data_IF_081526159494
#
_entry.id   IF_081526159494
#
_cell.length_a   1.000
_cell.length_b   1.000
_cell.length_c   1.000
_cell.angle_alpha   90.00
_cell.angle_beta   90.00
_cell.angle_gamma   90.00
#
_symmetry.space_group_name_H-M   'P 1'
#
loop_
_entity.id
_entity.type
_entity.pdbx_description
1 polymer ?
#
# COMPACT_ATOMS: atom_id res chain seq x y z
N UNK A 1 3.02 -26.89 1.41
CA UNK A 1 2.01 -26.78 1.26
C UNK A 1 2.33 -25.85 0.20
N UNK A 2 0.75 -25.81 -0.77
CA UNK A 2 0.87 -25.25 -2.16
C UNK A 2 1.43 -23.82 -2.02
N UNK A 3 2.48 -23.01 -2.89
CA UNK A 3 2.96 -22.05 -2.97
C UNK A 3 1.84 -21.20 -4.04
N UNK A 4 1.18 -22.03 -5.03
CA UNK A 4 0.38 -20.88 -6.14
C UNK A 4 -0.74 -20.47 -5.46
N UNK A 5 -0.89 -19.07 -5.80
CA UNK A 5 -2.09 -18.15 -5.06
C UNK A 5 -3.30 -17.80 -6.14
N UNK A 6 -3.35 -19.04 -6.96
CA UNK A 6 -4.18 -18.84 -8.33
C UNK A 6 -5.55 -19.07 -8.02
N UNK A 7 -6.08 -19.02 -6.64
CA UNK A 7 -7.81 -19.19 -6.49
C UNK A 7 -8.13 -18.78 -5.32
N UNK A 8 -8.90 -17.87 -5.85
CA UNK A 8 -10.04 -16.95 -5.03
C UNK A 8 -11.12 -17.52 -5.61
N UNK A 9 -11.64 -18.63 -5.20
CA UNK A 9 -13.17 -19.47 -5.37
C UNK A 9 -14.48 -18.49 -5.40
N UNK A 10 -14.58 -17.13 -5.60
CA UNK A 10 -15.62 -16.17 -6.05
C UNK A 10 -16.09 -15.63 -7.06
N UNK A 11 -16.82 -16.05 -7.86
CA UNK A 11 -17.28 -15.04 -9.20
C UNK A 11 -17.65 -13.68 -9.11
N UNK A 12 -17.31 -12.43 -9.81
CA UNK A 12 -17.68 -11.33 -9.77
C UNK A 12 -17.99 -10.76 -11.39
N UNK A 13 -19.23 -10.30 -11.26
CA UNK A 13 -19.91 -9.86 -12.62
C UNK A 13 -19.32 -8.34 -12.94
N UNK A 14 -18.90 -8.07 -14.15
CA UNK A 14 -18.19 -6.63 -14.43
C UNK A 14 -19.62 -6.13 -15.23
N UNK A 15 -20.24 -5.45 -14.83
CA UNK A 15 -21.26 -4.40 -15.57
C UNK A 15 -20.30 -4.02 -16.68
N UNK A 16 -20.64 -4.33 -18.25
CA UNK A 16 -20.11 -3.55 -19.63
C UNK A 16 -20.99 -2.54 -20.11
N UNK A 17 -20.31 -1.44 -20.02
CA UNK A 17 -21.04 -0.22 -20.99
C UNK A 17 -19.78 0.05 -22.28
N UNK A 18 -20.28 0.57 -23.34
CA UNK A 18 -19.84 0.71 -24.56
C UNK A 18 -19.34 1.53 -24.99
N UNK A 19 -18.53 1.82 -25.90
CA UNK A 19 -17.28 2.54 -26.63
C UNK A 19 -17.60 2.36 -28.34
N UNK A 20 -18.14 3.08 -28.73
CA UNK A 20 -18.89 2.74 -30.08
C UNK A 20 -17.83 2.83 -31.08
N UNK A 21 -17.29 2.13 -32.13
CA UNK A 21 -16.57 2.29 -33.07
C UNK A 21 -16.55 2.89 -34.32
N UNK A 22 -15.88 4.00 -34.57
CA UNK A 22 -15.72 3.75 -36.29
C UNK A 22 -13.82 4.12 -36.65
N UNK A 23 -13.10 3.79 -37.72
CA UNK A 23 -13.71 3.36 -39.09
C UNK A 23 -13.30 3.32 -40.07
N UNK A 24 -12.03 3.42 -40.87
CA UNK A 24 -11.95 3.69 -41.74
C UNK A 24 -10.70 2.65 -42.64
N UNK A 25 -10.54 2.53 -43.68
CA UNK A 25 -9.43 1.40 -44.58
C UNK A 25 -8.35 1.86 -44.66
N UNK A 26 -7.12 1.29 -44.88
CA UNK A 26 -6.12 1.78 -45.36
C UNK A 26 -5.47 0.20 -45.95
N UNK A 27 -4.70 0.18 -47.29
CA UNK A 27 -4.10 -0.50 -47.80
C UNK A 27 -2.84 -0.87 -48.20
N UNK A 28 -2.66 -1.87 -48.82
CA UNK A 28 -1.12 -2.32 -49.39
C UNK A 28 0.28 -2.76 -48.56
N UNK A 29 1.16 -3.12 -48.68
CA UNK A 29 1.84 -4.07 -49.39
C UNK A 29 3.38 -4.13 -49.38
N UNK A 30 3.82 -5.04 -49.02
CA UNK A 30 5.44 -5.09 -49.77
C UNK A 30 6.49 -3.62 -49.38
N UNK A 31 7.58 -4.20 -48.97
CA UNK A 31 8.68 -4.94 -50.23
C UNK A 31 9.92 -5.38 -49.53
N UNK A 32 10.37 -6.37 -49.88
CA UNK A 32 11.82 -7.12 -49.34
C UNK A 32 12.70 -6.75 -50.20
N UNK A 33 14.14 -6.34 -48.96
CA UNK A 33 15.26 -6.46 -49.72
C UNK A 33 16.75 -7.05 -48.60
N UNK A 34 17.01 -7.88 -49.01
CA UNK A 34 17.98 -7.93 -48.41
C UNK A 34 19.58 -7.62 -48.48
N UNK A 35 20.37 -7.36 -47.15
CA UNK A 35 21.83 -7.44 -47.12
C UNK A 35 22.51 -8.25 -45.88
N UNK A 36 22.96 -9.35 -46.63
CA UNK A 36 24.78 -9.51 -45.68
C UNK A 36 26.20 -9.00 -46.11
N UNK A 37 26.14 -8.84 -44.58
CA UNK A 37 27.86 -8.91 -44.63
C UNK A 37 28.42 -8.83 -43.24
N UNK A 38 29.62 -9.11 -42.43
CA UNK A 38 30.03 -10.88 -42.23
C UNK A 38 31.50 -10.18 -41.31
N UNK A 39 31.56 -11.10 -40.20
CA UNK A 39 33.16 -11.52 -39.73
C UNK A 39 33.94 -10.31 -39.09
N UNK A 40 34.61 -10.12 -38.47
CA UNK A 40 35.99 -8.92 -37.73
C UNK A 40 35.80 -9.37 -36.29
N UNK A 41 36.99 -10.06 -35.48
CA UNK A 41 37.08 -10.88 -34.74
C UNK A 41 38.10 -10.28 -34.23
N UNK A 42 38.75 -10.30 -33.11
CA UNK A 42 39.67 -10.08 -31.87
C UNK A 42 40.51 -9.19 -31.48
N UNK A 43 40.45 -9.21 -29.87
CA UNK A 43 41.29 -8.77 -29.24
C UNK A 43 41.72 -7.08 -28.72
N UNK A 44 41.79 -7.19 -27.25
CA UNK A 44 42.81 -7.09 -25.92
C UNK A 44 43.40 -5.36 -25.70
N UNK A 45 43.53 -5.42 -24.14
CA UNK A 45 44.77 -4.84 -23.37
C UNK A 45 44.21 -3.86 -23.21
N UNK A 46 44.90 -3.87 -21.50
CA UNK A 46 44.49 -2.56 -20.84
C UNK A 46 45.66 -1.58 -21.02
N UNK A 47 44.83 -0.21 -20.27
CA UNK A 47 45.85 0.07 -18.84
C UNK A 47 45.20 1.36 -18.13
N UNK A 48 45.20 1.43 -17.10
CA UNK A 48 44.94 2.56 -15.90
C UNK A 48 46.94 2.90 -15.87
N UNK A 49 46.88 4.58 -15.87
CA UNK A 49 47.32 5.06 -14.43
C UNK A 49 46.53 6.12 -13.40
N UNK A 50 46.53 6.60 -12.31
CA UNK A 50 46.37 7.13 -11.79
C UNK A 50 46.85 8.48 -11.22
N UNK A 51 45.67 9.48 -11.00
CA UNK A 51 45.84 10.73 -10.15
C UNK A 51 47.52 12.05 -9.47
N UNK A 52 47.26 13.10 -10.20
CA UNK A 52 48.07 13.57 -8.32
C UNK A 52 47.35 14.65 -8.09
N UNK A 53 46.74 14.84 -6.61
CA UNK A 53 45.95 15.64 -6.06
C UNK A 53 46.34 16.83 -6.66
N UNK A 54 45.63 18.18 -6.06
CA UNK A 54 46.24 19.62 -5.29
C UNK A 54 45.10 19.87 -4.84
N UNK A 55 45.75 20.74 -3.82
CA UNK A 55 44.95 21.19 -2.00
C UNK A 55 44.99 22.79 -2.12
N UNK A 56 43.60 23.42 -1.94
CA UNK A 56 43.52 24.89 -1.44
C UNK A 56 42.41 24.91 -0.24
N UNK A 57 43.13 25.60 1.14
CA UNK A 57 42.32 25.46 1.61
C UNK A 57 41.88 27.18 1.98
N UNK A 58 40.18 26.74 2.50
CA UNK A 58 40.04 28.51 2.60
C UNK A 58 39.24 28.05 4.28
N UNK A 59 39.76 29.35 5.02
CA UNK A 59 39.42 29.07 6.49
C UNK A 59 37.89 29.96 6.81
N UNK A 60 36.96 29.67 6.93
CA UNK A 60 35.95 30.98 7.50
C UNK A 60 35.66 29.88 8.65
N UNK A 61 35.61 30.79 9.76
CA UNK A 61 34.81 30.32 10.88
C UNK A 61 33.60 30.96 11.53
N UNK A 62 32.68 30.06 12.20
CA UNK A 62 31.61 30.29 12.90
C UNK A 62 31.51 29.04 13.87
N UNK A 63 31.20 29.44 15.22
CA UNK A 63 31.30 28.90 16.47
C UNK A 63 29.92 27.98 16.89
N UNK A 64 29.96 26.80 17.35
CA UNK A 64 28.46 25.62 17.06
C UNK A 64 27.87 25.83 18.62
N UNK A 65 26.56 26.15 18.68
CA UNK A 65 25.91 26.40 19.41
C UNK A 65 25.23 25.55 19.86
N UNK A 66 25.67 24.71 21.15
CA UNK A 66 24.91 22.85 21.09
C UNK A 66 23.34 23.03 21.98
N UNK A 67 22.78 22.30 20.97
CA UNK A 67 21.45 22.10 21.70
C UNK A 67 21.40 20.58 21.27
N UNK A 68 21.94 19.42 21.91
CA UNK A 68 21.88 18.20 21.78
C UNK A 68 20.58 17.73 21.84
N UNK A 69 19.73 17.71 21.36
CA UNK A 69 18.36 16.99 20.82
C UNK A 69 18.18 15.67 21.05
N UNK A 70 17.09 14.23 22.09
CA UNK A 70 17.64 13.50 21.73
C UNK A 70 17.50 12.78 20.42
N UNK A 71 18.78 11.71 20.23
CA UNK A 71 19.11 11.37 18.86
C UNK A 71 18.87 9.97 19.03
N UNK A 72 17.70 9.90 18.21
CA UNK A 72 16.45 8.76 17.59
C UNK A 72 17.18 7.13 17.28
N UNK A 73 17.93 6.68 17.89
CA UNK A 73 19.01 5.13 17.82
C UNK A 73 17.64 3.71 17.81
N UNK A 74 16.88 3.75 16.50
CA UNK A 74 15.80 2.75 16.83
C UNK A 74 16.57 1.26 16.80
N UNK A 75 16.90 0.77 17.47
CA UNK A 75 17.36 -0.77 17.61
C UNK A 75 16.28 -1.51 17.18
N UNK A 76 16.07 -2.20 15.99
CA UNK A 76 15.22 -2.94 15.64
C UNK A 76 15.07 -4.01 16.02
N UNK A 77 14.85 -3.90 17.41
CA UNK A 77 14.23 -5.37 18.18
C UNK A 77 12.85 -6.16 17.42
N UNK A 78 12.92 -7.24 17.79
CA UNK A 78 11.71 -8.05 17.09
C UNK A 78 10.69 -8.09 18.03
N UNK A 79 9.59 -7.60 17.38
CA UNK A 79 8.41 -7.12 18.30
C UNK A 79 7.81 -9.09 18.53
N UNK A 80 8.21 -9.99 19.83
CA UNK A 80 8.11 -11.04 20.23
C UNK A 80 6.16 -11.35 20.66
N UNK A 81 5.88 -11.88 20.01
CA UNK A 81 4.50 -12.56 20.45
C UNK A 81 4.61 -13.29 21.30
N UNK A 82 4.41 -12.60 22.38
CA UNK A 82 4.09 -12.90 23.84
C UNK A 82 2.54 -13.15 24.05
N UNK A 83 2.15 -14.44 23.45
CA UNK A 83 0.96 -14.95 23.91
C UNK A 83 0.54 -16.43 23.67
N UNK A 84 0.82 -17.13 24.88
CA UNK A 84 -0.03 -18.90 24.72
C UNK A 84 -0.56 -18.86 25.13
N UNK A 85 -0.99 -19.77 24.22
CA UNK A 85 -2.65 -20.27 25.14
C UNK A 85 -3.36 -21.49 25.90
N UNK A 86 -3.83 -21.39 27.19
CA UNK A 86 -4.16 -21.98 27.80
C UNK A 86 -4.56 -23.31 27.73
N UNK A 87 -4.77 -24.07 27.10
CA UNK A 87 -5.87 -25.20 27.24
C UNK A 87 -5.96 -26.12 28.17
N UNK A 88 -7.58 -26.04 28.33
CA UNK A 88 -8.15 -27.41 28.90
C UNK A 88 -9.59 -27.40 28.98
N UNK A 89 -10.26 -28.42 28.86
CA UNK A 89 -12.22 -28.38 28.49
C UNK A 89 -12.96 -28.25 29.74
N UNK A 90 -14.18 -27.90 29.50
CA UNK A 90 -15.25 -28.19 30.90
C UNK A 90 -16.56 -29.04 29.53
N UNK A 91 -17.20 -29.57 30.67
CA UNK A 91 -18.06 -30.48 29.97
C UNK A 91 -19.71 -30.17 29.86
N UNK A 92 -20.55 -30.22 28.75
CA UNK A 92 -22.10 -30.08 29.24
C UNK A 92 -22.88 -30.60 28.07
N UNK A 93 -23.94 -31.70 28.57
CA UNK A 93 -24.70 -32.83 28.11
C UNK A 93 -25.78 -32.10 26.93
N UNK A 94 -25.69 -33.27 25.68
CA UNK A 94 -27.13 -32.68 25.28
C UNK A 94 -28.42 -32.38 26.00
N UNK A 95 -29.12 -31.35 25.24
CA UNK A 95 -31.09 -31.61 25.35
C UNK A 95 -31.36 -32.07 23.67
N UNK A 96 -32.14 -32.40 23.73
CA UNK A 96 -33.32 -32.69 22.63
C UNK A 96 -34.44 -31.22 22.22
N UNK A 97 -34.53 -30.86 21.41
CA UNK A 97 -36.03 -30.54 20.93
C UNK A 97 -36.52 -31.01 19.78
N UNK A 98 -38.00 -31.65 20.10
CA UNK A 98 -39.10 -32.22 19.54
C UNK A 98 -39.84 -30.75 19.17
N UNK A 99 -40.68 -30.57 17.61
CA UNK A 99 -41.37 -29.98 17.21
C UNK A 99 -42.04 -30.50 16.06
N UNK A 100 -43.51 -30.65 16.03
CA UNK A 100 -44.37 -31.38 15.26
C UNK A 100 -45.17 -30.89 13.97
N UNK A 101 -45.88 -31.45 13.41
CA UNK A 101 -46.23 -30.95 12.02
C UNK A 101 -47.75 -30.43 12.23
N UNK A 102 -48.15 -29.30 11.26
CA UNK A 102 -49.54 -29.27 11.64
C UNK A 102 -49.81 -28.76 9.47
N UNK A 103 -50.97 -29.80 9.14
CA UNK A 103 -51.63 -29.51 7.91
C UNK A 103 -53.13 -29.12 8.18
N UNK A 104 -53.89 -28.75 6.92
CA UNK A 104 -53.90 -28.82 5.55
C UNK A 104 -54.81 -27.61 4.71
N UNK A 105 -55.39 -27.95 3.51
CA UNK A 105 -55.23 -28.35 2.59
C UNK A 105 -55.80 -27.55 1.02
N UNK A 106 -55.65 -27.97 -0.38
CA UNK A 106 -56.51 -27.72 -1.48
C UNK A 106 -56.22 -26.22 -2.27
N UNK A 107 -56.47 -26.42 -3.14
CA UNK A 107 -56.90 -27.19 -4.00
C UNK A 107 -56.41 -26.99 -5.68
N UNK A 108 -56.39 -28.22 -6.81
CA UNK A 108 -56.58 -28.20 -8.00
C UNK A 108 -56.26 -27.09 -9.55
N UNK A 109 -54.94 -27.52 -10.23
CA UNK A 109 -55.53 -28.18 -11.17
C UNK A 109 -55.94 -26.71 -12.24
N UNK A 110 -55.12 -26.39 -13.05
CA UNK A 110 -55.11 -26.73 -15.19
C UNK A 110 -53.96 -26.63 -15.63
N UNK A 111 -53.70 -26.77 -16.89
CA UNK A 111 -53.09 -26.73 -18.01
C UNK A 111 -52.83 -26.35 -19.34
N UNK A 112 -51.81 -26.05 -19.95
CA UNK A 112 -50.90 -25.94 -21.33
C UNK A 112 -51.53 -25.24 -22.20
N UNK A 113 -51.14 -24.62 -23.23
CA UNK A 113 -49.56 -24.74 -23.98
C UNK A 113 -48.57 -23.28 -24.11
N UNK A 114 -47.47 -23.69 -24.53
CA UNK A 114 -46.72 -21.96 -25.68
C UNK A 114 -45.30 -22.69 -25.26
N UNK A 115 -44.55 -22.98 -25.94
CA UNK A 115 -43.21 -23.37 -26.26
C UNK A 115 -43.19 -24.22 -28.08
N UNK A 116 -42.10 -22.32 -28.53
CA UNK A 116 -41.59 -22.31 -29.59
C UNK A 116 -40.31 -22.64 -30.20
N UNK A 117 -39.59 -24.09 -30.72
CA UNK A 117 -38.03 -24.53 -30.48
C UNK A 117 -37.21 -23.02 -31.14
N UNK A 118 -35.99 -23.29 -30.64
CA UNK A 118 -34.85 -22.96 -31.11
C UNK A 118 -33.94 -23.44 -31.45
N UNK A 119 -32.90 -23.16 -32.34
CA UNK A 119 -31.93 -24.13 -32.86
C UNK A 119 -31.21 -24.25 -32.11
N UNK A 120 -30.22 -25.72 -31.63
CA UNK A 120 -29.33 -25.86 -31.13
C UNK A 120 -27.76 -25.30 -31.95
N UNK A 121 -27.56 -24.24 -32.16
CA UNK A 121 -26.37 -24.09 -33.47
C UNK A 121 -25.71 -22.99 -33.02
N UNK A 122 -25.06 -22.35 -32.22
CA UNK A 122 -24.19 -21.73 -32.33
C UNK A 122 -23.55 -22.43 -31.57
N UNK A 123 -21.83 -22.58 -31.96
CA UNK A 123 -20.68 -22.90 -30.85
C UNK A 123 -20.01 -21.19 -30.17
N UNK A 124 -20.43 -21.37 -29.06
CA UNK A 124 -19.87 -20.43 -28.03
C UNK A 124 -18.38 -20.89 -27.95
N UNK A 125 -17.27 -20.04 -28.90
CA UNK A 125 -15.95 -19.90 -28.86
C UNK A 125 -15.66 -19.04 -27.67
N UNK A 126 -15.80 -20.62 -26.55
CA UNK A 126 -14.77 -19.58 -25.29
C UNK A 126 -13.51 -19.03 -25.54
N UNK A 127 -13.47 -17.80 -25.02
CA UNK A 127 -12.31 -16.82 -25.26
C UNK A 127 -11.31 -17.19 -24.07
N UNK A 128 -10.60 -18.02 -24.80
CA UNK A 128 -9.21 -19.11 -24.05
C UNK A 128 -8.75 -17.73 -23.27
N UNK A 129 -8.15 -17.77 -22.01
CA UNK A 129 -7.64 -16.22 -21.17
C UNK A 129 -6.31 -16.28 -21.94
N UNK A 130 -5.77 -15.28 -22.57
CA UNK A 130 -4.39 -15.65 -22.95
C UNK A 130 -3.81 -15.73 -21.40
N UNK A 131 -2.94 -16.22 -22.08
CA UNK A 131 -1.82 -17.03 -21.27
C UNK A 131 -0.92 -15.85 -20.61
N UNK A 132 -1.32 -15.71 -19.18
CA UNK A 132 -0.52 -14.79 -17.97
C UNK A 132 0.97 -15.39 -18.17
N UNK A 133 1.75 -13.96 -18.65
CA UNK A 133 3.12 -14.78 -18.74
C UNK A 133 3.93 -14.35 -17.31
N UNK A 134 3.98 -16.32 -17.25
CA UNK A 134 4.76 -16.30 -15.81
C UNK A 134 6.52 -16.14 -15.84
N UNK A 135 6.59 -14.89 -15.17
CA UNK A 135 7.63 -13.99 -15.03
C UNK A 135 8.57 -15.37 -14.20
N UNK A 136 10.01 -15.04 -14.60
CA UNK A 136 10.76 -15.47 -13.47
C UNK A 136 12.29 -14.79 -13.62
N UNK A 137 13.20 -15.16 -12.45
CA UNK A 137 14.09 -14.09 -11.91
C UNK A 137 15.39 -13.49 -13.35
N UNK A 138 15.66 -14.56 -14.59
CA UNK A 138 16.14 -14.78 -15.43
C UNK A 138 15.69 -13.18 -16.25
N UNK A 139 14.29 -12.86 -16.33
CA UNK A 139 13.82 -12.10 -17.01
C UNK A 139 14.63 -10.82 -16.26
N UNK A 140 14.53 -10.63 -15.66
CA UNK A 140 14.74 -9.10 -14.81
C UNK A 140 16.39 -8.86 -14.63
N UNK A 141 17.20 -7.95 -14.91
CA UNK A 141 18.51 -7.13 -14.70
C UNK A 141 18.36 -6.80 -12.80
N UNK A 142 19.23 -7.44 -12.10
CA UNK A 142 19.12 -6.77 -10.75
C UNK A 142 20.24 -5.81 -10.43
N UNK A 143 20.23 -4.59 -9.99
CA UNK A 143 20.39 -3.87 -9.69
C UNK A 143 20.68 -3.47 -8.10
N UNK A 144 21.22 -2.17 -7.87
CA UNK A 144 21.09 -2.45 -6.21
C UNK A 144 20.08 -2.54 -5.24
N UNK A 145 20.99 -2.79 -4.45
CA UNK A 145 19.22 -2.69 -3.18
C UNK A 145 19.10 -1.31 -2.49
N UNK A 146 17.38 -1.58 -2.60
CA UNK A 146 16.82 0.22 -1.96
C UNK A 146 16.28 -0.17 -0.62
N UNK A 147 16.22 -1.71 -0.14
CA UNK A 147 16.02 -1.24 1.29
C UNK A 147 16.17 -2.64 2.29
N UNK A 148 15.92 -3.54 2.86
CA UNK A 148 16.01 -4.48 4.00
C UNK A 148 14.84 -4.34 4.36
N UNK A 149 13.79 -5.32 4.50
CA UNK A 149 12.31 -5.91 5.21
C UNK A 149 12.59 -6.85 5.97
N UNK A 150 11.56 -6.72 7.31
CA UNK A 150 11.62 -8.37 7.79
C UNK A 150 11.99 -9.87 6.81
N UNK A 151 11.42 -9.95 6.25
CA UNK A 151 11.60 -11.69 5.30
C UNK A 151 12.38 -11.51 4.26
N UNK A 152 13.39 -10.30 3.89
CA UNK A 152 13.86 -10.31 2.60
C UNK A 152 13.88 -8.68 2.43
N UNK A 153 14.81 -8.54 1.00
CA UNK A 153 15.39 -7.32 0.16
C UNK A 153 14.74 -6.77 -0.55
N UNK A 154 14.64 -5.30 -1.03
CA UNK A 154 14.27 -4.81 -1.98
C UNK A 154 14.80 -4.44 -3.26
N UNK A 155 14.98 -5.08 -4.12
CA UNK A 155 16.06 -4.47 -5.22
C UNK A 155 15.72 -3.52 -6.28
N UNK A 156 16.18 -2.49 -6.90
CA UNK A 156 15.71 -1.83 -7.85
C UNK A 156 16.26 -3.04 -9.18
N UNK A 157 15.21 -3.09 -10.12
CA UNK A 157 15.75 -4.28 -11.37
C UNK A 157 14.86 -3.71 -12.71
N UNK A 158 15.33 -4.01 -13.54
CA UNK A 158 14.66 -3.53 -15.08
C UNK A 158 14.42 -4.92 -15.74
N UNK A 159 13.25 -4.99 -16.36
CA UNK A 159 12.55 -5.86 -16.83
C UNK A 159 13.36 -5.82 -18.82
N UNK A 160 14.13 -7.03 -18.99
CA UNK A 160 14.69 -7.13 -19.87
C UNK A 160 13.83 -6.85 -21.34
N UNK A 161 13.06 -6.86 -21.46
CA UNK A 161 11.83 -7.14 -22.64
C UNK A 161 11.74 -5.96 -22.99
N UNK A 162 11.20 -4.94 -22.14
CA UNK A 162 10.82 -3.64 -22.64
C UNK A 162 12.02 -2.94 -22.16
N UNK A 163 12.89 -2.79 -20.84
CA UNK A 163 13.82 -2.03 -20.05
C UNK A 163 12.88 -1.30 -19.13
N UNK A 164 11.83 -1.96 -18.65
CA UNK A 164 10.99 -1.16 -17.87
C UNK A 164 11.45 -1.16 -15.78
N UNK A 165 11.56 -0.10 -15.71
CA UNK A 165 12.32 0.07 -14.02
C UNK A 165 10.88 -0.26 -12.97
N UNK A 166 11.41 -1.06 -12.22
CA UNK A 166 10.60 -1.32 -11.23
C UNK A 166 11.36 -1.92 -9.62
N UNK A 167 11.00 -1.95 -8.89
CA UNK A 167 10.99 -2.80 -7.19
C UNK A 167 10.96 -3.86 -7.20
N UNK A 168 11.52 -5.03 -7.17
CA UNK A 168 11.71 -6.18 -6.98
C UNK A 168 11.77 -6.73 -5.42
N UNK A 169 10.41 -6.89 -4.64
CA UNK A 169 10.52 -7.38 -3.57
C UNK A 169 10.38 -8.52 -3.10
N UNK A 170 12.16 -8.98 -2.78
CA UNK A 170 12.15 -10.58 -2.95
C UNK A 170 12.07 -11.41 -1.65
N UNK A 171 11.44 -12.26 -1.03
CA UNK A 171 10.89 -12.68 0.25
C UNK A 171 11.20 -14.17 -0.24
N UNK A 172 11.75 -14.84 1.18
CA UNK A 172 12.14 -15.94 1.43
C UNK A 172 11.06 -16.94 2.07
N UNK A 173 10.46 -18.11 1.56
CA UNK A 173 9.48 -18.85 2.08
C UNK A 173 9.59 -19.23 3.27
N UNK A 174 11.00 -20.19 3.43
CA UNK A 174 11.72 -20.80 4.80
C UNK A 174 11.54 -19.71 5.90
N UNK A 175 11.34 -18.53 5.77
CA UNK A 175 11.23 -17.17 6.65
C UNK A 175 9.89 -16.83 7.21
N UNK A 176 8.87 -16.75 6.09
CA UNK A 176 7.45 -16.69 6.29
C UNK A 176 6.77 -18.22 6.55
N UNK A 177 7.09 -19.17 6.29
CA UNK A 177 6.53 -20.78 6.94
C UNK A 177 7.51 -20.39 8.23
N UNK A 178 8.32 -20.05 9.36
CA UNK A 178 8.52 -20.29 10.34
C UNK A 178 8.20 -19.53 11.58
N UNK A 179 8.07 -18.04 10.44
CA UNK A 179 6.74 -16.87 11.60
C UNK A 179 5.79 -16.95 11.29
N UNK A 180 4.53 -18.11 10.55
CA UNK A 180 3.70 -18.25 10.39
C UNK A 180 2.86 -16.99 9.58
N UNK A 181 3.50 -16.46 8.91
CA UNK A 181 2.99 -15.27 8.40
C UNK A 181 2.36 -15.17 6.92
N UNK A 182 2.12 -16.59 6.53
CA UNK A 182 1.98 -16.66 4.97
C UNK A 182 0.31 -15.98 4.48
N UNK A 183 -0.51 -16.10 5.75
CA UNK A 183 -1.67 -15.38 5.39
C UNK A 183 -1.55 -14.06 5.46
N UNK A 184 -0.86 -13.41 5.97
CA UNK A 184 -0.60 -11.95 6.01
C UNK A 184 -0.28 -11.47 4.70
N UNK A 185 1.04 -12.39 4.07
CA UNK A 185 1.66 -12.36 2.72
C UNK A 185 0.52 -12.48 1.53
N UNK A 186 -0.57 -13.36 1.87
CA UNK A 186 -1.25 -13.63 0.37
C UNK A 186 -2.68 -12.38 0.62
N UNK A 187 -3.16 -11.57 1.96
CA UNK A 187 -4.09 -10.72 2.25
C UNK A 187 -3.14 -9.72 1.34
N UNK A 188 -1.78 -9.14 1.91
CA UNK A 188 -0.90 -8.29 1.61
C UNK A 188 -1.01 -7.89 -0.21
N UNK A 189 -0.82 -9.45 -1.01
CA UNK A 189 -0.74 -9.49 -2.28
C UNK A 189 -2.03 -8.80 -2.54
N UNK A 190 -3.16 -9.98 -1.90
CA UNK A 190 -5.07 -9.83 -2.85
C UNK A 190 -5.06 -8.61 -2.67
N UNK A 191 -5.00 -7.74 -1.68
CA UNK A 191 -5.39 -6.44 -1.48
C UNK A 191 -4.65 -5.62 -2.61
N UNK A 192 -3.38 -5.13 -2.26
CA UNK A 192 -2.55 -4.57 -2.57
C UNK A 192 -2.49 -4.63 -4.62
N UNK A 193 -2.99 -5.90 -5.18
CA UNK A 193 -3.03 -6.42 -6.49
C UNK A 193 -3.91 -5.78 -7.59
N UNK A 194 -5.52 -5.52 -6.21
CA UNK A 194 -6.72 -4.55 -6.94
C UNK A 194 -6.86 -3.09 -6.61
N UNK A 195 -5.06 -2.47 -6.49
CA UNK A 195 -5.56 -1.11 -5.96
C UNK A 195 -5.10 -0.58 -7.29
N UNK A 196 -5.12 0.94 -7.80
CA UNK A 196 -5.20 0.89 -8.98
C UNK A 196 -5.46 3.04 -8.70
N UNK A 197 -4.54 3.39 -7.96
CA UNK A 197 -4.42 4.99 -7.55
C UNK A 197 -3.27 5.78 -7.86
N UNK A 198 -3.60 6.81 -7.82
CA UNK A 198 -1.93 7.87 -8.27
C UNK A 198 -1.17 7.81 -7.07
N UNK A 199 -1.50 7.59 -5.81
CA UNK A 199 -0.48 7.68 -4.47
C UNK A 199 -0.71 6.38 -3.95
N UNK A 200 -1.08 5.37 -4.32
CA UNK A 200 -0.50 4.09 -3.76
C UNK A 200 0.43 3.29 -4.53
N UNK A 201 1.32 2.55 -3.84
CA UNK A 201 2.42 2.20 -5.05
C UNK A 201 2.19 0.46 -5.51
N UNK A 202 2.57 1.18 -6.94
CA UNK A 202 1.78 0.17 -7.92
C UNK A 202 1.45 -1.26 -7.89
N UNK A 203 1.62 -2.14 -7.27
CA UNK A 203 1.74 -3.90 -7.54
C UNK A 203 1.34 -4.27 -8.62
N UNK A 204 2.44 -4.52 -9.50
CA UNK A 204 1.80 -4.99 -11.32
C UNK A 204 2.02 -6.44 -11.07
N UNK A 205 2.64 -7.23 -10.38
CA UNK A 205 2.41 -8.80 -10.52
C UNK A 205 3.42 -9.69 -9.13
N UNK A 206 3.20 -10.17 -9.19
CA UNK A 206 4.45 -11.67 -8.60
C UNK A 206 4.80 -12.97 -8.96
N UNK A 207 5.73 -13.80 -8.75
CA UNK A 207 5.63 -14.91 -9.06
C UNK A 207 6.57 -15.82 -8.44
N UNK A 208 7.25 -16.81 -8.16
CA UNK A 208 8.00 -17.71 -7.16
C UNK A 208 9.14 -18.51 -7.68
N UNK A 209 10.09 -18.78 -6.93
CA UNK A 209 11.00 -20.36 -7.25
C UNK A 209 10.75 -21.02 -6.02
N UNK A 210 11.54 -21.77 -6.36
CA UNK A 210 11.94 -23.16 -5.06
C UNK A 210 12.19 -22.57 -3.39
N UNK A 211 12.54 -21.08 -3.56
CA UNK A 211 12.96 -20.58 -2.02
C UNK A 211 12.60 -19.49 -1.68
N UNK A 212 12.22 -18.70 -2.44
CA UNK A 212 11.97 -17.05 -2.92
C UNK A 212 10.17 -17.33 -3.64
N UNK A 213 9.71 -15.87 -3.34
CA UNK A 213 8.96 -15.24 -3.73
C UNK A 213 9.04 -13.74 -4.07
N UNK A 214 8.68 -13.09 -5.44
CA UNK A 214 9.17 -11.85 -5.82
C UNK A 214 7.88 -11.11 -6.00
N UNK A 215 7.82 -9.66 -5.58
CA UNK A 215 6.73 -8.85 -5.81
C UNK A 215 6.98 -8.10 -6.99
N UNK A 216 6.51 -7.78 -7.92
CA UNK A 216 7.25 -6.53 -8.76
C UNK A 216 6.36 -5.34 -8.75
N UNK A 217 6.95 -4.52 -7.97
CA UNK A 217 6.47 -2.84 -7.43
C UNK A 217 6.56 -2.28 -8.18
N UNK A 218 5.67 -0.71 -7.77
CA UNK A 218 6.60 0.78 -8.27
C UNK A 218 7.66 1.13 -7.39
N UNK A 219 9.07 1.40 -8.10
CA UNK A 219 10.09 2.06 -8.41
C UNK A 219 10.10 3.41 -7.99
N UNK A 220 9.72 3.89 -6.26
CA UNK A 220 9.61 4.86 -5.66
C UNK A 220 10.60 5.83 -5.86
N UNK A 221 11.11 6.75 -6.63
CA UNK A 221 12.56 6.81 -7.52
C UNK A 221 12.84 7.62 -6.08
N UNK A 222 12.31 8.15 -5.12
CA UNK A 222 12.48 9.10 -4.21
C UNK A 222 13.12 8.98 -2.66
N UNK A 223 12.49 7.36 -2.59
CA UNK A 223 12.72 6.37 -1.55
C UNK A 223 11.59 6.93 -0.72
N UNK A 224 11.58 6.67 0.84
CA UNK A 224 10.87 6.90 1.73
C UNK A 224 10.93 7.89 2.60
N UNK A 225 9.49 8.21 3.06
CA UNK A 225 9.37 9.72 3.04
C UNK A 225 9.87 9.83 4.78
N UNK A 226 9.42 8.85 5.24
CA UNK A 226 10.39 9.20 6.71
C UNK A 226 11.97 9.71 6.91
N UNK A 227 12.78 9.29 5.59
CA UNK A 227 14.40 9.64 5.84
C UNK A 227 14.29 11.61 4.84
N UNK A 228 13.13 11.83 4.51
CA UNK A 228 12.98 13.20 3.80
C UNK A 228 12.82 13.87 5.14
N UNK A 229 11.97 13.53 6.01
CA UNK A 229 11.36 13.99 7.16
C UNK A 229 12.40 14.42 8.13
N UNK A 230 12.86 13.02 8.06
CA UNK A 230 14.29 12.86 9.29
C UNK A 230 15.88 14.15 8.84
N UNK A 231 15.14 14.31 7.09
CA UNK A 231 16.58 15.02 6.64
C UNK A 231 16.45 16.39 6.78
N UNK A 232 14.85 16.83 6.83
CA UNK A 232 14.70 18.43 6.15
C UNK A 232 14.51 18.61 8.38
N UNK A 233 13.85 17.75 9.11
CA UNK A 233 13.73 17.91 10.62
C UNK A 233 12.01 18.08 10.37
N UNK A 234 11.41 19.27 9.72
CA UNK A 234 10.05 19.24 9.05
C UNK A 234 10.04 19.32 8.20
N UNK A 235 8.87 19.43 7.82
CA UNK A 235 8.13 20.43 6.37
C UNK A 235 7.57 21.32 6.56
N UNK A 236 7.09 22.44 5.83
CA UNK A 236 6.61 23.65 4.99
C UNK A 236 4.95 23.04 5.03
N UNK A 237 4.41 24.38 5.02
CA UNK A 237 2.95 24.19 5.10
C UNK A 237 2.26 23.53 3.69
N UNK A 238 3.35 24.55 2.45
CA UNK A 238 2.78 23.86 1.15
C UNK A 238 3.10 22.27 1.16
N UNK A 239 4.24 21.50 1.19
CA UNK A 239 4.32 20.42 1.48
C UNK A 239 3.41 19.21 1.95
N UNK A 240 3.62 19.97 3.58
CA UNK A 240 1.98 19.04 4.49
C UNK A 240 0.65 18.84 4.04
N UNK A 241 0.36 20.32 3.36
CA UNK A 241 -0.83 20.17 2.98
C UNK A 241 -1.06 19.50 1.42
N UNK A 242 -0.04 19.49 0.70
CA UNK A 242 -0.21 18.60 -0.73
C UNK A 242 0.09 17.41 -0.49
N UNK A 243 0.74 16.50 0.35
CA UNK A 243 0.60 15.35 1.11
C UNK A 243 -0.49 14.93 1.64
N UNK A 244 -1.31 15.70 2.80
CA UNK A 244 -2.70 15.38 3.40
C UNK A 244 -3.54 14.73 1.99
N UNK A 245 -3.65 15.79 1.27
CA UNK A 245 -4.50 15.55 -0.02
C UNK A 245 -4.76 14.07 -0.94
N UNK A 246 -2.86 14.02 -0.93
CA UNK A 246 -2.45 12.97 -1.92
C UNK A 246 -3.05 11.92 -1.57
N UNK A 247 -2.74 11.87 0.59
CA UNK A 247 -3.18 10.60 1.31
C UNK A 247 -4.66 10.34 1.80
N UNK A 248 -5.34 11.23 1.95
CA UNK A 248 -6.73 11.63 2.09
C UNK A 248 -7.38 10.98 0.56
N UNK A 249 -7.22 11.50 -0.39
CA UNK A 249 -7.43 10.87 -1.34
C UNK A 249 -7.17 9.15 -2.07
N UNK A 250 -6.12 9.06 -1.68
CA UNK A 250 -5.44 7.87 -1.64
C UNK A 250 -6.44 6.82 -0.61
N UNK A 251 -6.90 6.97 0.73
CA UNK A 251 -7.70 6.86 1.84
C UNK A 251 -8.94 6.54 1.47
N UNK A 252 -9.71 7.26 0.53
CA UNK A 252 -11.10 7.55 0.24
C UNK A 252 -11.22 6.34 -1.01
N UNK A 253 -10.44 6.22 -1.91
CA UNK A 253 -10.12 5.02 -2.74
C UNK A 253 -10.11 4.03 -2.21
N UNK A 254 -9.37 3.03 -1.27
CA UNK A 254 -9.07 2.44 0.06
C UNK A 254 -10.69 2.19 0.25
N UNK A 255 -11.48 3.14 0.91
CA UNK A 255 -12.48 3.33 2.02
C UNK A 255 -13.54 2.84 1.54
N UNK A 256 -13.37 3.45 -0.02
CA UNK A 256 -14.72 2.72 -1.32
C UNK A 256 -14.69 1.42 -0.89
N UNK A 257 -13.15 1.08 -1.36
CA UNK A 257 -13.25 -0.71 -2.02
C UNK A 257 -12.81 -1.57 -0.19
N UNK A 258 -13.64 -0.59 0.48
CA UNK A 258 -13.58 -1.30 1.77
C UNK A 258 -12.17 -2.00 2.92
N UNK A 259 -11.22 -1.30 1.83
CA UNK A 259 -9.74 -1.47 2.44
C UNK A 259 -9.14 -0.64 3.19
N UNK A 260 -8.82 -0.93 4.83
CA UNK A 260 -8.71 0.32 5.96
C UNK A 260 -7.12 -0.50 6.10
N UNK A 261 -6.35 0.87 5.77
CA UNK A 261 -5.01 0.69 6.12
C UNK A 261 -4.30 0.11 7.38
N UNK A 262 -4.83 1.09 8.60
CA UNK A 262 -4.39 0.64 9.91
C UNK A 262 -2.98 0.89 10.54
N UNK A 263 -2.24 1.06 9.84
CA UNK A 263 -0.47 1.02 9.51
C UNK A 263 -0.13 2.66 8.53
N UNK A 264 -1.12 3.80 9.16
CA UNK A 264 -0.35 4.71 8.43
C UNK A 264 0.91 5.76 8.67
N UNK A 265 1.79 5.79 8.61
CA UNK A 265 3.17 6.57 9.01
C UNK A 265 4.10 6.58 8.35
N UNK A 266 4.82 7.41 8.38
CA UNK A 266 6.48 7.83 7.63
C UNK A 266 6.89 6.92 7.03
N UNK A 267 7.36 5.39 7.96
CA UNK A 267 8.09 4.49 7.11
C UNK A 267 7.34 3.95 6.40
N UNK A 268 6.09 3.68 5.68
CA UNK A 268 4.82 3.20 5.16
C UNK A 268 4.74 4.33 4.06
N UNK A 269 5.64 5.02 4.44
CA UNK A 269 4.86 5.98 2.59
C UNK A 269 6.67 6.20 2.09
N UNK A 270 6.72 6.08 0.79
CA UNK A 270 7.58 6.52 0.02
C UNK A 270 7.34 7.55 -1.18
N UNK A 271 8.05 8.11 -1.78
CA UNK A 271 8.06 9.20 -2.71
C UNK A 271 8.09 9.17 -4.14
N UNK A 272 7.05 8.95 -4.75
CA UNK A 272 7.52 9.11 -6.41
C UNK A 272 8.22 10.12 -6.61
N UNK A 273 8.59 9.97 -8.55
CA UNK A 273 9.46 11.20 -9.15
C UNK A 273 9.35 12.15 -9.39
N UNK A 274 8.15 13.19 -9.04
CA UNK A 274 7.85 14.52 -9.05
C UNK A 274 8.04 14.99 -7.64
N UNK A 275 7.74 13.95 -6.38
CA UNK A 275 7.85 13.97 -4.58
C UNK A 275 6.22 13.33 -4.55
N UNK A 276 5.27 13.18 -5.41
CA UNK A 276 3.97 12.19 -5.17
C UNK A 276 3.91 11.32 -3.73
N UNK A 277 3.17 11.38 -3.09
CA UNK A 277 3.34 10.52 -1.96
C UNK A 277 3.18 8.71 -2.43
N UNK A 278 3.20 8.19 -1.82
CA UNK A 278 2.92 6.37 -2.21
C UNK A 278 2.45 5.72 -0.85
N UNK A 279 1.32 5.57 -1.27
CA UNK A 279 1.22 3.93 0.27
C UNK A 279 2.10 2.65 -0.13
N UNK A 280 2.66 2.10 0.74
CA UNK A 280 3.40 1.10 0.06
C UNK A 280 3.06 -0.56 1.29
N UNK A 281 2.77 -0.38 2.36
CA UNK A 281 2.97 -1.40 3.24
C UNK A 281 1.73 -1.71 3.81
N UNK A 282 0.63 -2.95 2.80
CA UNK A 282 -0.18 -3.02 2.62
C UNK A 282 -0.76 -4.39 4.26
N UNK A 283 0.26 -4.86 4.64
CA UNK A 283 0.82 -5.66 5.12
C UNK A 283 -0.22 -5.95 6.59
N UNK A 284 -0.73 -4.65 7.54
CA UNK A 284 -2.00 -4.92 8.39
C UNK A 284 -2.89 -4.53 8.09
N UNK A 285 -3.38 -3.70 6.30
CA UNK A 285 -4.75 -3.64 5.80
C UNK A 285 -5.51 -5.11 5.84
N UNK A 286 -6.74 -4.38 5.57
CA UNK A 286 -8.30 -5.34 6.07
C UNK A 286 -9.00 -5.26 4.87
N UNK A 287 -9.97 -6.21 4.66
CA UNK A 287 -10.92 -6.03 3.74
C UNK A 287 -11.86 -6.29 4.83
N UNK A 288 -12.78 -5.24 4.95
CA UNK A 288 -13.82 -5.03 6.40
C UNK A 288 -15.28 -5.04 5.74
N UNK A 289 -15.63 -5.55 5.18
CA UNK A 289 -17.14 -5.39 4.93
C UNK A 289 -18.03 -5.28 5.62
N UNK A 290 -18.00 -5.92 7.21
CA UNK A 290 -19.15 -6.01 7.75
C UNK A 290 -18.86 -6.49 9.19
N UNK A 291 -17.45 -6.00 9.54
CA UNK A 291 -16.98 -6.79 10.71
C UNK A 291 -15.56 -5.47 11.56
N UNK A 292 -16.41 -4.92 12.85
CA UNK A 292 -15.83 -3.80 13.57
C UNK A 292 -14.86 -4.89 13.99
N UNK A 293 -13.21 -4.50 14.38
CA UNK A 293 -12.17 -5.28 14.70
C UNK A 293 -11.78 -5.30 16.39
N UNK A 294 -11.12 -5.74 16.53
CA UNK A 294 -10.30 -5.86 18.11
C UNK A 294 -8.81 -5.93 17.93
N UNK A 295 -8.26 -6.49 16.82
CA UNK A 295 -6.56 -6.60 17.19
C UNK A 295 -5.73 -5.35 16.87
N UNK A 296 -5.18 -5.17 18.17
CA UNK A 296 -4.23 -4.02 18.12
C UNK A 296 -2.83 -4.39 17.10
N UNK A 297 -2.68 -3.24 16.38
CA UNK A 297 -1.67 -3.02 15.43
C UNK A 297 -1.29 -1.96 15.25
N UNK A 298 0.15 -1.20 14.60
CA UNK A 298 0.28 0.26 14.84
C UNK A 298 1.56 0.04 15.26
N UNK A 299 2.30 0.98 15.07
CA UNK A 299 3.40 2.65 16.06
C UNK A 299 3.02 2.81 16.83
N UNK A 300 3.23 2.43 17.85
CA UNK A 300 2.39 3.19 19.74
C UNK A 300 2.60 4.76 19.54
N UNK A 301 2.93 6.06 18.46
CA UNK A 301 2.91 6.85 18.55
C UNK A 301 1.43 7.03 17.67
N UNK A 302 1.25 6.60 16.97
CA UNK A 302 0.02 5.85 15.23
C UNK A 302 -1.30 5.19 16.30
N UNK A 303 -1.11 4.73 17.50
CA UNK A 303 -2.76 4.67 17.73
C UNK A 303 -3.61 5.21 17.87
N UNK A 304 -5.02 4.97 17.66
CA UNK A 304 -5.97 5.72 18.57
C UNK A 304 -6.29 5.31 19.46
N UNK A 305 -7.30 6.19 20.21
CA UNK A 305 -7.27 5.90 21.37
C UNK A 305 -8.44 4.58 21.75
N UNK A 306 -9.35 4.07 20.84
CA UNK A 306 -10.17 2.98 20.51
C UNK A 306 -9.43 1.78 20.70
N UNK A 307 -7.97 1.46 20.00
CA UNK A 307 -7.19 0.43 20.26
C UNK A 307 -6.90 0.23 21.34
N UNK A 308 -6.17 1.55 21.88
CA UNK A 308 -5.52 1.21 23.19
C UNK A 308 -6.65 0.90 24.41
N UNK A 309 -7.85 1.50 24.28
CA UNK A 309 -8.97 1.35 25.32
C UNK A 309 -9.44 -0.17 24.74
N UNK A 310 -9.10 -0.83 23.84
CA UNK A 310 -9.71 -2.19 23.97
C UNK A 310 -10.73 -2.35 23.21
N UNK A 311 -11.31 -1.08 22.73
CA UNK A 311 -12.78 -1.41 21.82
C UNK A 311 -12.31 -1.89 20.90
N UNK A 312 -13.85 -1.37 19.93
CA UNK A 312 -14.06 -2.14 18.26
C UNK A 312 -13.70 -1.19 18.05
N UNK A 313 -12.70 -0.85 16.26
CA UNK A 313 -12.17 0.32 15.74
C UNK A 313 -12.94 -0.35 14.43
N UNK A 314 -13.01 0.83 13.12
CA UNK A 314 -13.67 0.76 11.93
C UNK A 314 -12.52 1.49 11.08
N UNK A 315 -12.99 2.22 10.07
CA UNK A 315 -12.11 2.72 9.09
C UNK A 315 -11.60 4.62 9.64
N UNK A 316 -12.27 4.97 10.64
CA UNK A 316 -11.62 6.08 11.46
C UNK A 316 -10.26 5.78 12.21
N UNK A 317 -10.09 5.28 12.22
CA UNK A 317 -8.18 5.07 12.40
C UNK A 317 -7.61 5.48 11.96
N UNK A 318 -7.91 5.22 9.96
CA UNK A 318 -7.03 6.28 9.34
C UNK A 318 -6.76 7.54 9.21
N UNK A 319 -8.16 8.29 9.48
CA UNK A 319 -8.43 9.39 10.04
C UNK A 319 -7.50 10.22 11.34
N UNK A 320 -7.30 9.36 12.15
CA UNK A 320 -6.64 9.55 13.46
C UNK A 320 -5.11 9.34 12.94
N UNK A 321 -4.48 8.42 12.34
CA UNK A 321 -3.13 8.69 11.77
C UNK A 321 -2.35 9.66 11.12
N UNK A 322 -3.67 10.05 9.92
CA UNK A 322 -3.50 11.36 9.07
C UNK A 322 -3.43 12.33 9.92
N UNK A 323 -4.20 12.27 11.25
CA UNK A 323 -3.85 13.42 11.88
C UNK A 323 -2.47 13.66 12.70
N UNK A 324 -2.00 12.67 13.10
CA UNK A 324 -0.77 12.28 13.81
C UNK A 324 0.15 12.79 12.79
N UNK A 325 0.07 12.50 11.58
CA UNK A 325 0.85 12.68 10.46
C UNK A 325 0.88 13.88 10.43
N UNK A 326 -0.11 14.70 10.02
CA UNK A 326 -0.12 16.05 9.26
C UNK A 326 0.21 17.01 10.76
N UNK A 327 0.70 16.80 12.24
CA UNK A 327 1.42 17.11 13.35
C UNK A 327 3.11 16.72 12.82
N UNK A 328 3.49 15.19 12.57
CA UNK A 328 4.43 15.46 12.41
C UNK A 328 5.19 15.73 11.50
N UNK A 329 4.58 15.99 10.39
CA UNK A 329 5.26 16.76 9.27
C UNK A 329 5.54 18.03 9.72
N UNK A 330 4.87 18.60 10.26
CA UNK A 330 4.61 20.19 10.67
C UNK A 330 5.72 20.35 11.85
N UNK A 331 5.90 19.69 12.44
CA UNK A 331 6.64 19.83 13.99
C UNK A 331 7.87 18.93 13.63
N UNK A 332 8.17 17.72 13.00
CA UNK A 332 8.97 16.80 13.27
C UNK A 332 9.03 16.04 14.27
N UNK A 333 8.20 15.87 14.74
CA UNK A 333 7.68 14.52 16.20
C UNK A 333 6.22 14.60 16.25
N UNK A 334 6.04 13.09 16.34
CA UNK A 334 4.48 13.17 16.77
C UNK A 334 4.24 13.90 17.78
N UNK A 335 2.96 14.16 17.95
CA UNK A 335 2.10 15.14 19.26
C UNK A 335 2.08 14.19 20.80
N UNK A 336 2.22 13.06 20.53
CA UNK A 336 1.94 12.03 21.86
C UNK A 336 3.42 11.31 22.12
N UNK A 337 4.65 11.51 21.61
CA UNK A 337 5.37 10.89 21.83
C UNK A 337 6.30 11.09 23.13
N UNK A 338 6.47 10.42 23.65
CA UNK A 338 7.04 10.31 25.53
C UNK A 338 7.63 9.32 25.64
N UNK A 339 8.25 9.71 27.36
CA UNK A 339 10.05 9.41 27.91
C UNK A 339 9.29 7.93 27.81
N UNK A 340 8.12 7.53 28.15
CA UNK A 340 8.01 5.83 28.79
C UNK A 340 6.19 5.74 27.57
N UNK A 341 6.01 4.48 27.61
CA UNK A 341 5.12 4.36 26.59
C UNK A 341 3.30 4.65 27.67
N UNK A 342 3.30 3.98 28.85
CA UNK A 342 2.27 4.60 29.91
C UNK A 342 1.90 5.99 29.71
N UNK A 343 2.61 6.78 29.30
CA UNK A 343 2.98 8.30 29.04
C UNK A 343 2.25 8.46 27.76
N UNK A 344 2.80 7.89 26.63
CA UNK A 344 2.16 8.12 25.53
C UNK A 344 0.88 7.33 25.65
N UNK A 345 0.58 6.65 25.85
CA UNK A 345 -1.21 6.05 26.09
C UNK A 345 -1.85 6.73 26.77
N UNK A 346 -1.47 7.98 28.08
CA UNK A 346 -1.94 8.67 28.98
C UNK A 346 -2.33 10.05 27.57
N UNK A 347 -1.84 10.22 27.33
CA UNK A 347 -1.72 11.40 26.32
C UNK A 347 -2.40 11.56 25.14
N UNK A 348 -2.35 10.14 24.19
CA UNK A 348 -3.37 9.33 23.17
C UNK A 348 -4.68 9.55 23.60
N UNK A 349 -5.33 8.61 24.88
CA UNK A 349 -6.23 8.91 25.73
C UNK A 349 -7.07 10.01 26.17
N UNK A 350 -6.31 10.85 26.62
CA UNK A 350 -6.57 12.10 26.77
C UNK A 350 -6.81 13.18 25.62
N UNK A 351 -5.99 12.77 24.29
CA UNK A 351 -5.84 14.19 23.68
C UNK A 351 -4.82 15.06 24.18
N UNK A 352 -4.12 14.54 24.75
CA UNK A 352 -3.02 15.93 25.17
C UNK A 352 -2.46 16.76 24.26
N UNK A 353 -3.14 17.10 23.55
CA UNK A 353 -2.32 18.07 22.01
C UNK A 353 -1.88 19.36 22.22
N UNK A 354 -0.51 19.09 22.25
CA UNK A 354 0.08 21.01 22.41
C UNK A 354 0.72 21.12 21.49
N UNK A 355 0.15 22.21 20.77
CA UNK A 355 0.89 22.75 19.57
C UNK A 355 1.91 23.96 19.48
N UNK A 356 3.01 23.75 19.49
CA UNK A 356 4.38 24.85 18.81
C UNK A 356 3.42 26.27 18.52
N UNK A 357 3.83 27.09 18.77
CA UNK A 357 3.18 28.89 18.18
C UNK A 357 4.28 29.01 16.91
N UNK A 358 4.89 28.32 16.26
CA UNK A 358 4.82 28.04 14.78
C UNK A 358 4.21 28.02 13.71
N UNK A 359 2.83 26.46 14.21
CA UNK A 359 1.91 26.34 13.56
C UNK A 359 0.99 26.81 13.15
N UNK A 360 0.44 27.15 12.23
CA UNK A 360 -0.81 27.96 11.53
C UNK A 360 -1.82 27.36 12.63
N UNK A 361 -2.65 28.42 12.58
CA UNK A 361 -4.17 28.20 13.04
C UNK A 361 -5.22 27.08 12.14
N UNK A 362 -4.79 27.23 10.86
CA UNK A 362 -5.79 26.48 9.56
C UNK A 362 -5.06 25.20 9.67
N UNK A 363 -3.77 24.73 10.00
CA UNK A 363 -3.10 23.81 10.50
C UNK A 363 -3.55 23.04 11.78
N UNK A 364 -3.88 24.29 12.74
CA UNK A 364 -4.14 23.62 13.76
C UNK A 364 -5.42 22.54 14.12
N UNK A 365 -6.54 24.02 13.17
CA UNK A 365 -7.83 23.46 12.99
C UNK A 365 -8.12 21.98 12.67
N UNK A 366 -7.43 22.07 11.02
CA UNK A 366 -7.15 20.61 10.54
C UNK A 366 -7.15 19.75 11.58
N UNK A 367 -5.85 19.33 12.53
CA UNK A 367 -5.30 18.33 13.43
C UNK A 367 -6.19 18.32 14.44
N UNK A 368 -6.97 19.62 14.84
CA UNK A 368 -7.86 19.27 16.05
C UNK A 368 -9.25 18.69 15.63
N UNK A 369 -9.28 18.82 14.56
CA UNK A 369 -10.70 17.97 13.88
C UNK A 369 -10.94 16.67 13.40
N UNK A 370 -9.20 16.13 13.10
CA UNK A 370 -8.89 14.84 13.04
C UNK A 370 -8.54 13.72 14.38
N UNK A 371 -7.78 14.59 14.91
CA UNK A 371 -7.33 13.98 16.10
C UNK A 371 -8.45 14.20 17.28
N UNK A 372 -9.66 13.74 17.36
CA UNK A 372 -10.87 13.82 18.11
C UNK A 372 -10.98 12.05 18.70
N UNK A 373 -11.31 11.89 19.88
CA UNK A 373 -11.05 10.53 20.90
C UNK A 373 -12.31 10.03 20.31
N UNK A 374 -13.11 10.40 20.30
CA UNK A 374 -14.54 10.10 19.70
C UNK A 374 -14.13 9.83 18.51
N UNK A 375 -14.21 8.32 17.54
CA UNK A 375 -14.09 8.31 15.65
C UNK A 375 -15.30 8.57 15.45
N UNK A 376 -16.44 8.88 15.83
CA UNK A 376 -17.73 9.65 14.83
C UNK A 376 -17.09 10.92 14.93
N UNK A 377 -17.08 11.72 15.62
CA UNK A 377 -16.51 13.12 15.45
C UNK A 377 -15.20 14.00 14.88
N UNK A 378 -14.31 12.48 14.37
CA UNK A 378 -13.09 12.68 13.11
C UNK A 378 -13.40 13.12 11.74
N UNK A 379 -12.85 14.41 11.52
CA UNK A 379 -13.01 15.14 9.81
C UNK A 379 -13.31 14.10 8.84
N UNK A 380 -14.25 13.83 8.15
CA UNK A 380 -13.93 13.07 6.82
C UNK A 380 -13.04 13.08 6.15
N UNK A 381 -12.64 12.44 5.04
CA UNK A 381 -11.46 12.67 4.55
C UNK A 381 -11.66 13.14 3.01
N UNK A 382 -13.34 13.14 2.63
CA UNK A 382 -13.56 14.25 1.33
C UNK A 382 -13.59 15.75 2.13
N UNK A 383 -13.76 15.98 3.47
CA UNK A 383 -13.53 17.07 4.38
C UNK A 383 -12.25 17.87 4.29
N UNK A 384 -11.24 16.56 4.57
CA UNK A 384 -9.76 17.10 4.43
C UNK A 384 -9.76 17.61 3.09
N UNK A 385 -9.91 17.03 1.83
CA UNK A 385 -9.63 17.42 0.43
C UNK A 385 -10.39 19.02 0.47
N UNK A 386 -11.37 18.93 0.94
CA UNK A 386 -12.35 20.64 0.67
C UNK A 386 -11.71 21.56 1.84
N UNK A 387 -10.59 21.44 3.12
CA UNK A 387 -10.30 22.09 4.21
C UNK A 387 -9.55 23.21 3.81
N UNK A 388 -10.04 24.30 4.09
CA UNK A 388 -9.20 25.60 3.53
C UNK A 388 -7.57 25.80 3.73
N UNK A 389 -7.29 24.99 4.83
CA UNK A 389 -5.97 25.31 4.86
C UNK A 389 -5.19 24.12 3.67
N UNK A 390 -6.19 23.15 3.28
CA UNK A 390 -5.38 21.99 2.10
C UNK A 390 -5.65 22.88 0.82
N UNK A 391 -6.64 23.43 0.71
CA UNK A 391 -7.04 24.21 -0.44
C UNK A 391 -6.15 25.66 -1.04
N UNK A 392 -5.68 26.03 0.26
CA UNK A 392 -4.65 27.23 0.19
C UNK A 392 -2.98 26.83 0.06
N UNK A 393 -2.78 25.74 0.59
CA UNK A 393 -1.57 25.39 0.80
C UNK A 393 -1.25 24.39 -0.16
N UNK A 394 -1.63 22.94 -0.69
CA UNK A 394 -1.60 22.38 -1.44
C UNK A 394 -1.23 22.74 -2.89
N UNK A 395 -0.09 21.78 -3.42
CA UNK A 395 -0.16 21.73 -4.90
C UNK A 395 0.57 20.40 -5.51
N UNK A 396 -0.95 19.77 -5.12
CA UNK A 396 -0.89 18.51 -5.92
C UNK A 396 -0.53 18.33 -7.31
N UNK A 397 0.45 17.59 -7.95
CA UNK A 397 0.34 17.36 -9.67
C UNK A 397 0.27 16.03 -9.55
N UNK A 398 -1.08 15.56 -10.33
CA UNK A 398 -1.17 13.99 -10.81
C UNK A 398 0.35 13.75 -11.60
N UNK A 399 0.56 12.44 -11.54
CA UNK A 399 1.54 11.94 -12.48
C UNK A 399 0.80 11.63 -13.67
N UNK A 400 1.32 11.19 -15.09
CA UNK A 400 0.87 11.76 -16.01
C UNK A 400 0.68 9.94 -16.29
N UNK A 401 -0.87 9.77 -16.81
CA UNK A 401 -1.28 8.33 -16.81
C UNK A 401 -1.17 8.24 -18.55
N UNK A 402 -0.72 6.52 -18.96
CA UNK A 402 -0.93 6.55 -20.08
C UNK A 402 -1.83 6.27 -20.23
N UNK A 403 -2.13 6.93 -21.61
CA UNK A 403 -2.71 7.01 -23.10
C UNK A 403 -2.33 6.49 -23.84
N UNK A 404 -3.08 5.13 -24.11
CA UNK A 404 -2.47 4.21 -25.02
C UNK A 404 -3.28 5.18 -26.72
N UNK A 405 -1.83 5.39 -27.30
CA UNK A 405 -2.25 5.74 -28.95
C UNK A 405 -3.53 4.77 -29.72
N UNK A 406 -4.13 5.70 -30.01
CA UNK A 406 -5.00 5.03 -31.11
C UNK A 406 -4.76 4.87 -32.42
#
# INVERSE_FOLDING_TARGET
MRWDFSEPSFVYQPAAESIHLSGVNGHRRHDVTTKRVNIGMSSKENLNPAIPSNSSKILASCTPLSQSGPQRVLRKEPFVSMFSTPSEPILAQRAMASASRVATAGSQISAVPGRVPVDPSCNTLEAEPLPSKKFKIEDFDIGRPLGKGKFGNVYLARLRENHYILALKVLFKSQLEKEGVEHQLRREIEIQSHLRHPNILQFYNYFHDKKRIYLMLEFAARGELYKELQRCGRFDEQRSATYMEELADALIYCHNKKVIHRDIKPENLLMGYKGELKIADFGWSVHAPSLRRKTMCGTLDYLPPEMIEGKTHDEKVDLWCIGVLCYEFLVGHPPFESANHTETYKRITKVDLNFPSFVSEGAKDLISRLLRHNPAQRLPLKSVLEHPWVKANSRRVLPPVYTAKP
#
